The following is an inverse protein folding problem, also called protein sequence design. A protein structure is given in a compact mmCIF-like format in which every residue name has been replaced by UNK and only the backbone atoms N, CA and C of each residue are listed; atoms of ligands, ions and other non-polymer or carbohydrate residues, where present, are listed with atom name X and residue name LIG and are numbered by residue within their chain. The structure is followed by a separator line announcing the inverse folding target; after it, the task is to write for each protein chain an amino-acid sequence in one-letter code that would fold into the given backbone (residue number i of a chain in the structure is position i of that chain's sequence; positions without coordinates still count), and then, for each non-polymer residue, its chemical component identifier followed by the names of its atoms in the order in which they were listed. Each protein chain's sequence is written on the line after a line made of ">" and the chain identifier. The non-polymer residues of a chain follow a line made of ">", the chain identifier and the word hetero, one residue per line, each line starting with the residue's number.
data_IF_123068638486
#
_entry.id   IF_123068638486
#
_cell.length_a   1.000
_cell.length_b   1.000
_cell.length_c   1.000
_cell.angle_alpha   90.00
_cell.angle_beta   90.00
_cell.angle_gamma   90.00
#
_symmetry.space_group_name_H-M   'P 1'
#
loop_
_entity.id
_entity.type
_entity.pdbx_description
1 polymer ?
#
# COMPACT_ATOMS: atom_id res chain seq x y z
N UNK A 1 -43.62 46.11 -0.33
CA UNK A 1 -42.65 46.08 0.63
C UNK A 1 -42.20 44.53 1.01
N UNK A 2 -42.02 43.46 -0.14
CA UNK A 2 -42.08 42.48 -0.51
C UNK A 2 -40.61 41.88 -0.54
N UNK A 3 -40.01 41.47 0.52
CA UNK A 3 -38.60 40.97 0.56
C UNK A 3 -38.19 40.07 -0.57
N UNK A 4 -37.44 40.09 -1.64
CA UNK A 4 -36.50 39.54 -2.47
C UNK A 4 -35.44 38.86 -1.23
N UNK A 5 -35.62 37.52 -0.77
CA UNK A 5 -34.56 36.48 -0.16
C UNK A 5 -34.12 35.98 -0.89
N UNK A 6 -33.08 36.85 -1.55
CA UNK A 6 -31.95 36.01 -2.48
C UNK A 6 -31.69 35.10 -1.92
N UNK A 7 -31.97 33.86 -2.60
CA UNK A 7 -31.14 32.42 -1.86
C UNK A 7 -29.61 32.91 -2.01
N UNK A 8 -28.81 32.29 -1.36
CA UNK A 8 -27.26 32.24 -1.56
C UNK A 8 -27.19 30.94 -2.51
N UNK A 9 -26.58 31.23 -3.81
CA UNK A 9 -26.35 30.43 -4.94
C UNK A 9 -26.21 29.20 -4.25
N UNK A 10 -26.44 27.97 -3.74
CA UNK A 10 -26.56 26.86 -3.53
C UNK A 10 -25.74 25.67 -4.40
N UNK A 11 -25.36 26.28 -5.33
CA UNK A 11 -24.07 25.77 -6.74
C UNK A 11 -23.11 25.76 -7.13
N UNK A 12 -22.36 24.99 -7.29
CA UNK A 12 -20.83 25.19 -7.51
C UNK A 12 -20.39 26.14 -8.51
N UNK A 13 -19.57 27.24 -8.23
CA UNK A 13 -19.20 28.04 -9.63
C UNK A 13 -18.32 27.31 -10.61
N UNK A 14 -18.68 27.94 -11.94
CA UNK A 14 -17.98 27.19 -12.96
C UNK A 14 -16.68 26.50 -13.08
N UNK A 15 -16.21 27.19 -11.74
CA UNK A 15 -14.89 26.88 -11.76
C UNK A 15 -14.35 25.82 -11.17
N UNK A 16 -15.34 25.85 -9.67
CA UNK A 16 -15.78 24.75 -8.90
C UNK A 16 -16.33 23.32 -9.46
N UNK A 17 -16.70 23.47 -10.44
CA UNK A 17 -17.64 22.42 -11.33
C UNK A 17 -16.59 21.65 -12.48
N UNK A 18 -15.75 22.63 -12.76
CA UNK A 18 -14.35 22.10 -13.64
C UNK A 18 -13.57 21.00 -12.83
N UNK A 19 -13.36 21.75 -11.71
CA UNK A 19 -12.42 21.12 -10.88
C UNK A 19 -13.06 19.69 -10.00
N UNK A 20 -14.36 19.46 -9.82
CA UNK A 20 -15.04 18.70 -9.20
C UNK A 20 -14.87 17.76 -10.48
N UNK A 21 -16.05 17.74 -11.67
CA UNK A 21 -15.74 17.05 -12.61
C UNK A 21 -14.75 16.14 -12.83
N UNK A 22 -13.19 16.89 -12.67
CA UNK A 22 -11.67 16.19 -12.78
C UNK A 22 -11.90 15.53 -12.03
N UNK A 23 -12.35 15.73 -10.27
CA UNK A 23 -11.74 15.32 -9.61
C UNK A 23 -12.36 13.47 -9.53
N UNK A 24 -13.96 13.73 -9.84
CA UNK A 24 -14.54 12.57 -9.69
C UNK A 24 -14.37 11.68 -11.42
N UNK A 25 -13.20 12.03 -11.84
CA UNK A 25 -12.88 10.94 -12.96
C UNK A 25 -11.94 10.51 -12.47
N UNK A 26 -10.92 11.26 -11.96
CA UNK A 26 -9.90 10.80 -11.19
C UNK A 26 -9.98 9.66 -10.48
N UNK A 27 -10.92 9.73 -9.08
CA UNK A 27 -11.30 9.03 -8.29
C UNK A 27 -12.21 7.40 -8.49
N UNK A 28 -12.72 7.93 -10.03
CA UNK A 28 -13.38 6.68 -10.44
C UNK A 28 -12.25 5.64 -11.63
N UNK A 29 -11.78 6.47 -12.37
CA UNK A 29 -10.84 6.22 -13.46
C UNK A 29 -9.35 5.43 -12.73
N UNK A 30 -8.61 6.08 -11.74
CA UNK A 30 -7.32 5.72 -11.14
C UNK A 30 -7.79 4.22 -10.70
N UNK A 31 -8.43 4.16 -9.65
CA UNK A 31 -9.01 2.91 -9.26
C UNK A 31 -9.25 1.34 -10.19
N UNK A 32 -9.63 1.49 -10.99
CA UNK A 32 -10.25 0.50 -12.41
C UNK A 32 -9.23 0.11 -12.90
N UNK A 33 -8.50 1.40 -13.68
CA UNK A 33 -6.90 1.22 -13.82
C UNK A 33 -5.90 0.39 -13.26
N UNK A 34 -5.62 0.23 -11.69
CA UNK A 34 -4.76 -0.20 -11.03
C UNK A 34 -5.26 -1.59 -10.80
N UNK A 35 -6.48 -1.53 -10.91
CA UNK A 35 -7.25 -3.13 -10.58
C UNK A 35 -7.18 -3.92 -11.96
N UNK A 36 -7.10 -3.77 -12.99
CA UNK A 36 -7.44 -4.22 -13.82
C UNK A 36 -5.57 -4.74 -14.40
N UNK A 37 -5.04 -3.86 -13.90
CA UNK A 37 -3.35 -4.22 -14.28
C UNK A 37 -3.27 -5.36 -12.90
N UNK A 38 -3.21 -5.23 -11.64
CA UNK A 38 -3.32 -6.14 -10.77
C UNK A 38 -4.08 -7.53 -10.81
N UNK A 39 -5.23 -7.27 -11.82
CA UNK A 39 -5.67 -8.58 -12.32
C UNK A 39 -5.40 -9.35 -13.43
N UNK A 40 -5.19 -8.51 -14.15
CA UNK A 40 -3.59 -9.08 -15.47
C UNK A 40 -2.47 -9.53 -14.83
N UNK A 41 -1.71 -8.71 -13.85
CA UNK A 41 -0.31 -9.27 -13.91
C UNK A 41 0.11 -10.77 -12.66
N UNK A 42 -1.27 -10.26 -11.75
CA UNK A 42 -1.21 -11.25 -10.82
C UNK A 42 -2.64 -11.96 -9.95
N UNK A 43 -3.61 -11.55 -10.92
CA UNK A 43 -4.80 -12.20 -11.08
C UNK A 43 -5.04 -11.57 -9.24
N UNK A 44 -5.55 -10.97 -9.06
CA UNK A 44 -5.61 -9.96 -7.86
C UNK A 44 -6.85 -8.99 -8.44
N UNK A 45 -7.69 -8.79 -7.07
CA UNK A 45 -7.85 -7.23 -7.68
C UNK A 45 -7.06 -6.24 -6.59
N UNK A 46 -7.68 -4.88 -6.82
CA UNK A 46 -6.57 -4.19 -5.81
C UNK A 46 -7.58 -4.13 -4.52
N UNK A 47 -8.38 -4.87 -4.28
CA UNK A 47 -8.42 -4.99 -2.51
C UNK A 47 -8.25 -5.98 -1.98
N UNK A 48 -8.01 -6.95 -2.56
CA UNK A 48 -7.52 -8.34 -2.26
C UNK A 48 -5.68 -7.95 -1.64
N UNK A 49 -5.29 -6.96 -3.12
CA UNK A 49 -3.69 -6.63 -2.83
C UNK A 49 -3.59 -5.94 -1.49
N UNK A 50 -4.77 -4.84 -1.50
CA UNK A 50 -4.56 -3.51 -0.10
C UNK A 50 -4.63 -4.63 0.67
N UNK A 51 -5.72 -5.96 1.03
CA UNK A 51 -5.68 -6.61 2.26
C UNK A 51 -4.43 -7.58 2.53
N UNK A 52 -4.08 -7.66 1.69
CA UNK A 52 -2.41 -8.12 1.91
C UNK A 52 -1.69 -7.48 2.10
N UNK A 53 -1.22 -6.56 1.69
CA UNK A 53 -0.41 -5.15 1.96
C UNK A 53 -0.51 -4.92 3.39
N UNK A 54 -2.16 -4.60 3.58
CA UNK A 54 -2.08 -3.95 5.48
C UNK A 54 -1.97 -5.62 6.30
N UNK A 55 -1.87 -6.58 6.05
CA UNK A 55 -1.37 -7.64 6.59
C UNK A 55 0.18 -7.82 6.61
N UNK A 56 0.89 -7.48 5.60
CA UNK A 56 1.99 -7.67 5.53
C UNK A 56 2.81 -6.59 6.96
N UNK A 57 2.19 -5.21 6.80
CA UNK A 57 2.48 -4.18 7.77
C UNK A 57 2.26 -4.56 8.90
N UNK A 58 1.21 -5.48 9.25
CA UNK A 58 1.32 -5.74 10.57
C UNK A 58 1.94 -6.38 11.52
N UNK A 59 1.92 -6.60 13.02
CA UNK A 59 2.52 -7.27 13.85
C UNK A 59 2.69 -9.04 13.51
N UNK A 60 3.46 -9.80 13.37
CA UNK A 60 2.92 -11.04 13.06
C UNK A 60 2.17 -11.49 11.75
N UNK A 61 2.12 -10.35 10.81
CA UNK A 61 1.37 -10.07 9.99
C UNK A 61 -0.07 -10.69 9.94
N UNK A 62 -0.77 -10.18 11.09
CA UNK A 62 -2.20 -10.68 11.89
C UNK A 62 -3.01 -9.61 11.98
N UNK A 63 -3.95 -9.89 11.47
CA UNK A 63 -5.18 -8.52 12.08
C UNK A 63 -6.64 -9.11 12.51
N UNK A 64 -7.17 -8.69 13.47
CA UNK A 64 -8.60 -8.92 13.72
C UNK A 64 -9.21 -8.94 12.05
N UNK A 65 -10.28 -9.23 11.68
CA UNK A 65 -11.19 -9.14 10.96
C UNK A 65 -11.89 -7.60 10.60
N UNK A 66 -11.91 -7.02 11.87
CA UNK A 66 -13.25 -5.58 11.94
C UNK A 66 -11.78 -4.44 11.53
N UNK A 67 -10.68 -4.12 12.78
CA UNK A 67 -9.79 -3.75 12.08
C UNK A 67 -9.21 -3.70 10.79
N UNK A 68 -8.79 -4.76 10.35
CA UNK A 68 -8.58 -5.29 8.95
C UNK A 68 -9.78 -4.57 7.50
N UNK A 69 -10.66 -4.39 8.43
CA UNK A 69 -11.86 -4.19 7.25
C UNK A 69 -11.67 -2.41 7.56
N UNK A 70 -11.59 -1.96 8.45
CA UNK A 70 -11.28 -0.57 8.69
C UNK A 70 -10.28 0.17 8.10
N UNK A 71 -9.22 -0.36 8.22
CA UNK A 71 -7.68 -0.24 7.17
C UNK A 71 -7.57 -0.20 6.00
N UNK A 72 -8.15 -1.41 5.51
CA UNK A 72 -8.78 -1.43 4.01
C UNK A 72 -9.90 -0.82 3.48
N UNK A 73 -10.41 0.19 4.45
CA UNK A 73 -11.78 0.53 3.83
C UNK A 73 -12.94 0.20 3.40
N UNK A 74 -13.00 -1.11 3.41
CA UNK A 74 -13.97 -2.54 2.99
C UNK A 74 -15.07 -2.40 3.75
N UNK A 75 -16.09 -2.57 3.65
CA UNK A 75 -17.33 -3.35 4.58
C UNK A 75 -16.84 -4.59 4.94
N UNK A 76 -17.46 -4.92 6.19
CA UNK A 76 -16.46 -6.48 6.60
C UNK A 76 -17.27 -7.53 5.77
N UNK A 77 -17.95 -7.22 4.93
CA UNK A 77 -18.85 -8.41 3.99
C UNK A 77 -17.64 -8.31 2.65
N UNK A 78 -17.77 -7.02 2.16
CA UNK A 78 -16.72 -7.17 1.03
C UNK A 78 -15.28 -8.15 1.49
N UNK A 79 -14.69 -7.66 2.91
CA UNK A 79 -13.63 -8.43 3.51
C UNK A 79 -13.81 -9.21 3.53
N UNK A 80 -14.37 -10.06 4.21
CA UNK A 80 -14.91 -11.47 4.19
C UNK A 80 -15.04 -12.51 3.05
N UNK A 81 -15.59 -11.28 1.81
CA UNK A 81 -15.47 -12.45 0.70
C UNK A 81 -13.90 -12.39 -0.33
N UNK A 82 -13.18 -11.00 -0.38
CA UNK A 82 -12.18 -11.19 -0.22
C UNK A 82 -10.93 -12.29 0.26
N UNK A 83 -11.01 -12.46 2.17
CA UNK A 83 -10.11 -13.30 2.49
C UNK A 83 -10.90 -14.41 2.49
N UNK A 84 -11.40 -14.79 2.32
CA UNK A 84 -12.69 -16.21 1.17
C UNK A 84 -11.54 -16.45 0.29
N UNK A 85 -11.69 -15.89 -0.94
CA UNK A 85 -10.66 -15.90 -2.04
C UNK A 85 -9.13 -16.31 -1.80
N UNK A 86 -8.46 -15.26 -0.91
CA UNK A 86 -6.97 -15.27 -0.20
C UNK A 86 -7.12 -16.65 0.09
N UNK A 87 -7.55 -17.04 0.98
CA UNK A 87 -7.83 -18.42 1.69
C UNK A 87 -7.34 -20.00 0.48
N UNK A 88 -8.53 -19.59 -0.06
CA UNK A 88 -8.19 -20.41 -1.40
C UNK A 88 -7.50 -20.50 -1.77
N UNK A 89 -6.70 -19.72 -2.17
CA UNK A 89 -5.26 -19.62 -2.93
C UNK A 89 -4.41 -20.14 -2.05
N UNK A 90 -4.29 -19.61 -0.80
CA UNK A 90 -3.82 -20.51 0.03
C UNK A 90 -2.64 -18.97 0.48
N UNK A 91 -2.95 -17.85 0.32
CA UNK A 91 -2.01 -16.36 0.57
C UNK A 91 -2.94 -15.90 2.17
N UNK A 92 -3.99 -16.03 2.50
CA UNK A 92 -4.15 -15.51 3.94
C UNK A 92 -4.87 -17.17 4.75
N UNK A 93 -4.66 -16.91 5.64
CA UNK A 93 -5.86 -17.80 6.98
C UNK A 93 -6.27 -16.84 7.41
N UNK A 94 -7.11 -18.16 8.39
CA UNK A 94 -8.26 -17.63 9.22
C UNK A 94 -8.19 -18.01 10.76
N UNK A 95 -8.05 -18.04 11.53
CA UNK A 95 -8.00 -18.07 12.87
C UNK A 95 -8.77 -17.79 13.90
N UNK A 96 -9.78 -18.55 14.96
CA UNK A 96 -10.67 -17.93 15.70
C UNK A 96 -9.84 -17.86 16.95
N UNK A 97 -9.42 -16.91 17.85
CA UNK A 97 -8.43 -16.52 18.84
C UNK A 97 -10.12 -16.89 20.24
N UNK A 98 -8.99 -17.94 21.01
CA UNK A 98 -9.30 -18.63 21.86
C UNK A 98 -9.70 -17.68 23.16
N UNK A 99 -11.32 -17.07 23.32
CA UNK A 99 -11.02 -15.72 24.64
C UNK A 99 -12.31 -15.13 24.84
N UNK A 100 -12.56 -14.43 25.88
CA UNK A 100 -13.75 -13.99 26.31
C UNK A 100 -14.70 -12.92 25.03
N UNK A 101 -13.81 -12.66 23.87
CA UNK A 101 -14.75 -12.73 22.69
C UNK A 101 -14.18 -13.22 21.32
N UNK A 102 -15.15 -14.47 20.66
CA UNK A 102 -15.31 -14.87 19.79
C UNK A 102 -14.74 -14.27 18.98
N UNK A 103 -13.36 -13.68 18.27
CA UNK A 103 -12.76 -12.42 17.35
C UNK A 103 -12.14 -13.36 15.71
N UNK A 104 -11.94 -13.19 14.76
CA UNK A 104 -11.94 -13.75 13.68
C UNK A 104 -10.65 -13.02 13.61
N UNK A 105 -9.32 -13.69 13.26
CA UNK A 105 -8.52 -13.07 12.72
C UNK A 105 -7.87 -13.36 11.43
N UNK A 106 -7.56 -12.39 10.65
CA UNK A 106 -6.67 -12.83 9.03
C UNK A 106 -4.97 -12.84 9.63
N UNK A 107 -4.18 -14.28 8.88
CA UNK A 107 -3.06 -14.00 8.86
C UNK A 107 -2.86 -13.83 7.24
N UNK A 108 -1.80 -13.16 6.91
CA UNK A 108 -1.02 -13.72 6.17
C UNK A 108 -0.03 -14.62 6.14
N UNK A 109 0.10 -15.37 4.85
CA UNK A 109 1.08 -16.95 5.19
C UNK A 109 2.41 -16.56 4.00
N UNK A 110 3.44 -17.19 4.35
CA UNK A 110 4.44 -17.32 3.59
C UNK A 110 4.39 -17.31 2.24
N UNK A 111 3.41 -17.93 1.91
CA UNK A 111 2.80 -17.89 0.07
C UNK A 111 2.44 -16.30 -0.01
N UNK A 112 1.52 -16.01 0.16
CA UNK A 112 1.00 -14.87 0.54
C UNK A 112 1.98 -13.50 0.66
N UNK A 113 3.15 -13.79 1.42
CA UNK A 113 4.10 -12.60 1.60
C UNK A 113 5.27 -12.86 0.03
N UNK A 114 5.11 -14.04 -0.47
CA UNK A 114 6.31 -14.09 -1.60
C UNK A 114 5.92 -13.44 -2.77
N UNK A 115 3.68 -14.00 -2.92
CA UNK A 115 3.18 -13.36 -3.61
C UNK A 115 3.00 -11.79 -3.83
N UNK A 116 3.12 -11.04 -2.57
CA UNK A 116 2.99 -9.90 -2.61
C UNK A 116 4.23 -9.37 -3.07
N UNK A 117 5.74 -9.97 -2.62
CA UNK A 117 7.09 -9.52 -3.34
C UNK A 117 7.14 -9.71 -4.70
N UNK A 118 6.47 -10.74 -5.39
CA UNK A 118 6.02 -11.02 -7.08
C UNK A 118 5.17 -10.05 -7.59
N UNK A 119 4.33 -9.28 -7.14
CA UNK A 119 3.61 -8.18 -7.61
C UNK A 119 3.73 -6.76 -7.71
N UNK A 120 4.40 -6.85 -6.30
CA UNK A 120 4.58 -5.07 -5.85
C UNK A 120 4.84 -4.19 -7.08
N UNK A 121 6.41 -4.57 -7.21
CA UNK A 121 7.30 -4.07 -8.57
C UNK A 121 6.41 -3.54 -9.34
N UNK A 122 5.69 -4.28 -9.87
CA UNK A 122 4.41 -4.22 -11.10
C UNK A 122 3.30 -2.89 -10.64
N UNK A 123 2.85 -3.35 -9.70
CA UNK A 123 2.13 -2.41 -8.95
C UNK A 123 2.72 -0.80 -8.99
N UNK A 124 3.30 -0.38 -8.56
CA UNK A 124 4.58 0.51 -7.75
C UNK A 124 4.96 0.81 -9.29
N UNK A 125 5.40 0.61 -10.58
CA UNK A 125 5.97 1.00 -11.77
C UNK A 125 4.42 1.51 -12.32
N UNK A 126 3.13 0.89 -12.03
CA UNK A 126 1.52 1.44 -12.65
C UNK A 126 1.42 2.43 -12.23
N UNK A 127 1.55 2.68 -10.58
CA UNK A 127 1.15 3.98 -9.87
C UNK A 127 2.39 5.29 -10.44
N UNK A 128 3.18 4.97 -10.72
CA UNK A 128 4.07 5.79 -10.91
C UNK A 128 4.24 6.32 -12.09
N UNK A 129 3.90 5.47 -13.38
CA UNK A 129 3.73 6.08 -14.65
C UNK A 129 2.56 6.69 -14.25
N UNK A 130 1.34 6.24 -14.24
CA UNK A 130 -0.12 7.23 -14.34
C UNK A 130 0.22 8.13 -13.14
N UNK A 131 0.70 8.67 -12.29
CA UNK A 131 0.75 9.50 -11.26
C UNK A 131 1.71 10.44 -11.13
N UNK A 132 2.60 9.56 -10.57
CA UNK A 132 4.17 10.48 -10.27
C UNK A 132 4.47 10.83 -11.39
N UNK A 133 4.69 10.35 -12.38
CA UNK A 133 5.64 10.67 -13.55
C UNK A 133 4.77 11.66 -14.51
N UNK A 134 3.78 12.22 -13.56
CA UNK A 134 2.80 12.72 -14.93
C UNK A 134 2.78 14.11 -14.01
N UNK A 135 3.51 14.26 -12.94
CA UNK A 135 3.13 15.55 -11.63
C UNK A 135 4.80 16.25 -11.58
N UNK A 136 4.48 17.43 -11.48
CA UNK A 136 6.10 18.15 -10.55
C UNK A 136 6.01 17.10 -9.27
N UNK A 137 6.88 17.64 -8.86
CA UNK A 137 7.43 17.24 -7.03
C UNK A 137 6.31 18.02 -6.37
N UNK A 138 6.28 19.26 -6.66
CA UNK A 138 5.34 20.36 -5.69
C UNK A 138 3.78 20.11 -6.21
N UNK A 139 3.78 19.70 -7.67
CA UNK A 139 1.95 19.33 -7.85
C UNK A 139 1.69 18.26 -6.91
N UNK A 140 2.76 16.94 -6.59
CA UNK A 140 2.44 15.93 -6.27
C UNK A 140 2.31 15.83 -4.73
N UNK A 141 3.04 17.23 -4.21
CA UNK A 141 3.00 17.45 -2.28
C UNK A 141 1.33 17.89 -2.44
N UNK A 142 1.43 19.09 -3.39
CA UNK A 142 0.09 19.68 -3.32
C UNK A 142 -1.13 18.64 -3.00
N UNK A 143 -1.51 17.66 -4.35
CA UNK A 143 -2.19 16.35 -4.19
C UNK A 143 -2.12 15.53 -2.94
N UNK A 144 -1.27 15.21 -2.55
CA UNK A 144 -1.56 14.81 -1.38
C UNK A 144 -1.72 15.14 -0.21
N UNK A 145 -1.57 16.22 -0.02
CA UNK A 145 -1.82 17.36 1.14
C UNK A 145 -3.35 17.69 1.08
N UNK A 146 -3.82 17.76 0.28
CA UNK A 146 -5.10 18.36 -0.32
C UNK A 146 -5.96 16.53 0.13
N UNK A 147 -5.83 15.76 -0.97
CA UNK A 147 -6.06 14.86 -0.39
C UNK A 147 -6.46 14.07 1.17
N UNK A 148 -5.00 14.33 1.83
CA UNK A 148 -5.07 14.10 3.22
C UNK A 148 -6.22 14.81 4.26
N UNK A 149 -6.41 16.14 3.36
CA UNK A 149 -7.66 17.10 4.24
C UNK A 149 -8.87 16.82 3.71
N UNK A 150 -9.23 16.33 2.74
CA UNK A 150 -10.54 15.73 2.10
C UNK A 150 -10.84 14.45 3.02
N UNK A 151 -9.84 13.33 2.71
CA UNK A 151 -9.72 12.16 3.91
C UNK A 151 -10.45 12.37 5.11
N UNK A 152 -9.61 13.09 5.67
CA UNK A 152 -9.95 13.83 7.54
C UNK A 152 -11.48 14.10 7.15
N UNK A 153 -11.59 14.82 6.40
CA UNK A 153 -13.35 15.28 6.79
C UNK A 153 -14.04 14.36 6.05
N UNK A 154 -13.92 13.36 5.28
CA UNK A 154 -14.75 12.14 5.54
C UNK A 154 -15.16 10.87 6.14
N UNK A 155 -13.89 10.64 6.96
CA UNK A 155 -13.35 9.94 7.78
C UNK A 155 -11.92 10.50 8.74
N UNK A 156 -12.03 10.61 9.75
CA UNK A 156 -11.30 11.07 10.94
C UNK A 156 -10.59 10.03 11.22
N UNK A 157 -10.87 8.61 11.53
CA UNK A 157 -10.73 7.65 12.07
C UNK A 157 -9.37 7.15 11.19
N UNK A 158 -9.66 6.86 9.86
CA UNK A 158 -9.04 7.35 8.30
C UNK A 158 -7.56 7.48 8.34
N UNK A 159 -7.45 9.32 8.82
CA UNK A 159 -7.21 10.17 8.84
C UNK A 159 -6.13 10.01 9.83
N UNK A 160 -6.04 9.55 10.77
CA UNK A 160 -5.21 9.20 11.72
C UNK A 160 -3.89 8.10 11.88
N UNK A 161 -4.78 6.98 10.93
CA UNK A 161 -4.01 5.79 10.32
C UNK A 161 -2.39 6.30 9.12
N UNK A 162 -3.49 7.07 8.36
CA UNK A 162 -2.33 7.89 7.31
C UNK A 162 -1.33 8.69 7.61
N UNK A 163 -1.23 9.08 8.90
CA UNK A 163 -0.33 9.68 9.34
C UNK A 163 0.88 8.78 9.61
N UNK A 164 0.48 8.20 10.43
CA UNK A 164 1.47 7.01 11.22
C UNK A 164 2.11 5.78 9.88
N UNK A 165 1.32 6.05 8.85
CA UNK A 165 2.12 4.97 7.89
C UNK A 165 2.96 5.43 6.84
N UNK A 166 2.98 7.40 6.63
CA UNK A 166 4.03 8.25 6.08
C UNK A 166 4.99 7.91 6.33
N UNK A 167 5.27 8.03 7.85
CA UNK A 167 6.75 8.19 8.79
C UNK A 167 7.02 6.49 8.45
N UNK A 168 6.27 5.47 8.59
CA UNK A 168 6.67 3.76 8.66
C UNK A 168 7.19 3.77 7.63
N UNK A 169 6.31 4.11 6.33
CA UNK A 169 7.11 3.94 4.77
C UNK A 169 8.23 5.06 4.24
N UNK A 170 8.46 5.98 5.23
CA UNK A 170 10.23 6.65 4.80
C UNK A 170 11.20 5.69 5.43
N UNK A 171 10.61 4.66 6.38
CA UNK A 171 11.68 2.90 6.14
C UNK A 171 11.54 2.35 5.23
N UNK A 172 11.74 2.86 3.53
CA UNK A 172 11.87 2.54 2.45
C UNK A 172 11.27 0.66 2.28
N UNK A 173 10.42 0.63 1.50
CA UNK A 173 9.30 -0.41 0.71
C UNK A 173 10.44 -1.54 0.70
N UNK A 174 12.02 -0.95 0.23
CA UNK A 174 12.91 -2.18 -0.54
C UNK A 174 13.79 -2.95 1.12
N UNK A 175 13.74 -1.91 1.95
CA UNK A 175 14.45 -2.16 3.47
C UNK A 175 13.97 -3.38 4.13
N UNK A 176 11.95 -3.45 4.38
CA UNK A 176 12.01 -4.72 4.84
C UNK A 176 11.88 -6.11 3.98
N UNK A 177 12.34 -5.80 2.55
CA UNK A 177 12.15 -6.94 1.91
C UNK A 177 13.37 -7.95 1.63
N UNK A 178 14.77 -7.37 2.36
CA UNK A 178 15.97 -7.53 2.29
C UNK A 178 16.50 -8.07 3.80
N UNK A 179 15.56 -8.23 4.48
CA UNK A 179 16.18 -8.73 5.88
C UNK A 179 16.31 -10.25 6.06
N UNK A 180 16.74 -11.00 5.29
CA UNK A 180 17.27 -12.45 5.10
C UNK A 180 18.69 -12.63 5.94
N UNK A 181 18.42 -13.67 6.91
CA UNK A 181 20.11 -13.58 7.34
C UNK A 181 20.82 -14.39 6.62
N UNK A 182 21.71 -14.50 5.88
CA UNK A 182 22.96 -14.04 5.16
C UNK A 182 23.93 -13.44 4.30
N UNK A 183 24.32 -12.38 4.64
CA UNK A 183 25.27 -11.53 4.44
C UNK A 183 26.38 -12.00 5.18
N UNK A 184 27.43 -13.36 4.99
CA UNK A 184 28.22 -13.38 5.62
C UNK A 184 29.26 -12.59 5.10
N UNK A 185 30.19 -11.66 5.76
CA UNK A 185 30.40 -10.37 5.37
C UNK A 185 32.33 -11.31 4.40
N UNK A 186 32.08 -11.22 3.81
CA UNK A 186 33.99 -11.60 3.40
C UNK A 186 34.33 -10.66 3.65
N UNK A 187 35.43 -11.61 4.35
CA UNK A 187 36.49 -10.96 4.89
C UNK A 187 37.42 -10.33 3.70
N UNK A 188 38.10 -9.27 3.57
CA UNK A 188 38.71 -8.54 3.07
C UNK A 188 40.37 -9.05 3.52
N UNK A 189 40.83 -9.74 3.03
CA UNK A 189 42.02 -10.49 3.47
C UNK A 189 43.18 -9.32 3.08
N UNK A 190 43.97 -8.91 3.26
CA UNK A 190 44.52 -8.09 2.91
C UNK A 190 45.73 -8.85 2.05
N UNK A 191 46.58 -8.35 1.22
CA UNK A 191 47.30 -8.54 0.03
C UNK A 191 48.24 -9.66 1.12
N UNK A 192 48.76 -10.87 0.52
CA UNK A 192 49.39 -11.88 0.97
C UNK A 192 50.99 -11.31 0.05
N UNK A 193 51.67 -11.31 0.85
CA UNK A 193 53.51 -11.39 0.04
C UNK A 193 53.85 -12.89 -0.22
N UNK A 194 54.19 -12.00 -1.35
CA UNK A 194 54.75 -13.70 -2.08
C UNK A 194 56.23 -13.81 -1.13
N UNK A 195 56.69 -15.36 -0.76
CA UNK A 195 57.83 -15.43 -0.78
C UNK A 195 58.13 -16.48 -2.37
N UNK A 196 58.57 -16.55 -3.05
CA UNK A 196 59.73 -17.29 -3.63
C UNK A 196 60.81 -16.23 -5.06
N UNK A 197 61.81 -16.77 -4.65
CA UNK A 197 62.89 -17.56 -4.93
C UNK A 197 63.79 -17.38 -5.63
N UNK A 198 65.06 -17.71 -5.32
CA UNK A 198 66.73 -17.64 -5.87
C UNK A 198 66.68 -18.20 -7.36
N UNK A 199 67.08 -17.72 -8.17
CA UNK A 199 67.75 -17.83 -9.67
C UNK A 199 69.08 -16.70 -10.11
N UNK A 200 70.51 -17.21 -10.07
CA UNK A 200 71.09 -16.41 -10.49
C UNK A 200 72.48 -17.21 -10.33
N UNK A 201 72.82 -18.18 -10.56
CA UNK A 201 74.38 -18.88 -10.96
C UNK A 201 74.94 -17.65 -11.83
N UNK A 202 76.65 -17.05 -11.56
CA UNK A 202 77.30 -17.09 -12.20
C UNK A 202 78.50 -15.50 -11.30
#
# INVERSE_FOLDING_TARGET
>A
MESDQETPDEWLSAEQLREWVSLMALVTMLPARLDAQLNRDAGLSLFEYHVMVVLSGAPERTRVMSELALQTRGSLSRLSHAVSRLESAGWVQRHSCGGAGRRTEAQLTDAGEAKLKQCAPGHVREARRLVVEVLTDDELARLGHAARRIVAAIDPAVAATLGEAGESAVGSPEAQLCSGPTCTRVDRGGPAREPDGQRGCS
#
